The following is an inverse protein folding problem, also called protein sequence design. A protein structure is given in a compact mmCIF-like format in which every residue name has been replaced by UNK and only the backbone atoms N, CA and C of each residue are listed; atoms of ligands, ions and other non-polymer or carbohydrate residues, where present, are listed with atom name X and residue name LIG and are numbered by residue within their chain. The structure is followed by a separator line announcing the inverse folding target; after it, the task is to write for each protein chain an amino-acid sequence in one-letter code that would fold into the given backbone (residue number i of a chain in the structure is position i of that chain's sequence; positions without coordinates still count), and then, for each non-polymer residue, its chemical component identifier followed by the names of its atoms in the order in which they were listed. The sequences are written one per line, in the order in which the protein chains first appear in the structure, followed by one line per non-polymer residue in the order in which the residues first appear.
data_IF_210841222733
#
_entry.id   IF_210841222733
#
_cell.length_a   1.000
_cell.length_b   1.000
_cell.length_c   1.000
_cell.angle_alpha   90.00
_cell.angle_beta   90.00
_cell.angle_gamma   90.00
#
_symmetry.space_group_name_H-M   'P 1'
#
loop_
_entity.id
_entity.type
_entity.pdbx_description
1 polymer ?
#
# COMPACT_ATOMS: atom_id res chain seq x y z
N UNK A 1 16.57 18.49 -1.49
CA UNK A 1 15.99 18.10 -0.62
C UNK A 1 15.68 16.40 -0.48
N UNK A 2 16.57 15.45 0.40
CA UNK A 2 16.01 14.38 0.17
C UNK A 2 14.73 13.59 1.17
N UNK A 3 14.38 12.62 0.70
CA UNK A 3 12.57 12.02 0.57
C UNK A 3 12.43 12.08 2.60
N UNK A 4 14.13 11.47 3.26
CA UNK A 4 13.26 11.78 4.47
C UNK A 4 13.34 13.06 5.40
N UNK A 5 13.62 14.00 4.17
CA UNK A 5 13.50 15.37 4.46
C UNK A 5 11.97 16.18 4.49
N UNK A 6 11.53 15.22 2.94
CA UNK A 6 10.19 15.68 2.76
C UNK A 6 9.08 14.90 3.73
N UNK A 7 9.31 13.96 3.82
CA UNK A 7 8.69 12.85 5.19
C UNK A 7 8.67 14.07 6.33
N UNK A 8 9.64 14.56 6.74
CA UNK A 8 10.05 14.93 8.19
C UNK A 8 8.93 16.55 8.10
N UNK A 9 8.94 17.04 7.17
CA UNK A 9 8.49 18.80 6.35
C UNK A 9 6.84 18.26 6.80
N UNK A 10 6.33 17.01 5.55
CA UNK A 10 5.04 16.44 5.85
C UNK A 10 4.56 16.57 6.98
N UNK A 11 4.95 15.42 8.05
CA UNK A 11 4.76 15.15 9.40
C UNK A 11 4.94 16.84 10.25
N UNK A 12 5.17 17.68 9.76
CA UNK A 12 4.81 18.98 10.56
C UNK A 12 3.30 19.42 10.38
N UNK A 13 2.89 19.06 9.41
CA UNK A 13 2.00 19.51 8.76
C UNK A 13 0.55 19.00 9.75
N UNK A 14 -0.81 19.67 10.16
CA UNK A 14 -1.52 19.31 11.06
C UNK A 14 -2.62 17.99 9.72
N UNK A 15 -3.34 17.44 10.66
CA UNK A 15 -3.72 16.39 10.20
C UNK A 15 -4.62 16.57 8.84
N UNK A 16 -5.13 17.49 8.64
CA UNK A 16 -6.31 18.03 7.64
C UNK A 16 -5.28 18.16 6.39
N UNK A 17 -4.48 19.19 6.74
CA UNK A 17 -3.34 19.47 5.56
C UNK A 17 -2.61 18.31 5.19
N UNK A 18 -1.80 17.18 6.10
CA UNK A 18 -1.36 16.36 5.38
C UNK A 18 -2.17 14.90 4.69
N UNK A 19 -3.94 14.69 5.16
CA UNK A 19 -3.96 13.82 4.48
C UNK A 19 -4.66 14.73 2.97
N UNK A 20 -4.40 15.97 3.01
CA UNK A 20 -4.84 16.97 1.98
C UNK A 20 -3.47 16.65 0.50
N UNK A 21 -2.41 16.25 1.36
CA UNK A 21 -1.10 16.41 0.85
C UNK A 21 -1.23 14.71 0.29
N UNK A 22 -1.24 14.03 1.33
CA UNK A 22 -1.38 12.08 0.77
C UNK A 22 -2.32 12.17 0.00
N UNK A 23 -3.63 13.11 -0.85
CA UNK A 23 -4.55 12.66 -1.79
C UNK A 23 -3.98 13.44 -2.92
N UNK A 24 -2.96 14.47 -2.94
CA UNK A 24 -2.58 14.66 -3.86
C UNK A 24 -1.09 13.83 -4.80
N UNK A 25 -1.22 13.11 -3.78
CA UNK A 25 0.48 12.89 -4.05
C UNK A 25 -0.27 10.98 -4.77
N UNK A 26 -1.31 10.53 -3.61
CA UNK A 26 -1.73 9.54 -4.72
C UNK A 26 -2.37 10.16 -6.07
N UNK A 27 -3.09 10.70 -6.20
CA UNK A 27 -3.62 11.61 -7.70
C UNK A 27 -2.73 11.28 -8.53
N UNK A 28 -1.34 11.69 -7.94
CA UNK A 28 -0.11 11.95 -9.26
C UNK A 28 0.25 10.77 -9.68
N UNK A 29 -0.03 9.39 -9.00
CA UNK A 29 0.55 7.86 -9.09
C UNK A 29 -0.85 7.13 -10.28
N UNK A 30 -2.01 8.01 -10.21
CA UNK A 30 -2.87 7.70 -10.50
C UNK A 30 -2.45 7.87 -12.76
N UNK A 31 -1.10 8.75 -12.66
CA UNK A 31 -1.33 8.92 -14.28
C UNK A 31 0.18 8.50 -14.89
N UNK A 32 0.35 7.36 -14.09
CA UNK A 32 1.77 6.43 -14.35
C UNK A 32 1.16 6.28 -15.83
N UNK A 33 2.23 5.43 -16.50
CA UNK A 33 1.99 4.71 -17.73
C UNK A 33 1.54 3.11 -17.19
N UNK A 34 0.79 2.34 -18.48
CA UNK A 34 0.57 1.05 -17.94
C UNK A 34 1.87 0.21 -17.26
N UNK A 35 2.91 0.43 -18.00
CA UNK A 35 3.95 -0.12 -17.96
C UNK A 35 4.85 0.22 -16.80
N UNK A 36 4.92 1.20 -16.21
CA UNK A 36 5.48 1.61 -15.03
C UNK A 36 4.48 1.05 -14.09
N UNK A 37 3.68 1.36 -14.22
CA UNK A 37 2.18 0.61 -12.97
C UNK A 37 2.66 -0.80 -13.12
N UNK A 38 2.68 -1.33 -13.89
CA UNK A 38 2.42 -3.32 -14.16
C UNK A 38 3.86 -3.35 -13.10
N UNK A 39 5.40 -2.74 -13.70
CA UNK A 39 6.52 -2.78 -12.79
C UNK A 39 6.70 -2.40 -11.39
N UNK A 40 5.78 -1.57 -11.02
CA UNK A 40 5.45 -1.02 -9.85
C UNK A 40 5.03 -2.23 -8.74
N UNK A 41 3.36 -2.96 -9.38
CA UNK A 41 2.76 -4.00 -8.88
C UNK A 41 3.82 -5.18 -8.41
N UNK A 42 4.52 -5.84 -9.58
CA UNK A 42 5.29 -6.75 -9.77
C UNK A 42 6.75 -6.58 -8.33
N UNK A 43 6.98 -5.47 -8.04
CA UNK A 43 7.81 -5.19 -7.45
C UNK A 43 7.24 -5.51 -5.91
N UNK A 44 6.09 -4.49 -5.80
CA UNK A 44 5.63 -5.05 -4.68
C UNK A 44 4.55 -6.09 -4.24
N UNK A 45 4.69 -7.23 -5.03
CA UNK A 45 4.24 -8.29 -5.16
C UNK A 45 5.46 -9.28 -4.28
N UNK A 46 6.12 -8.99 -5.04
CA UNK A 46 7.66 -9.35 -4.65
C UNK A 46 8.05 -9.28 -3.30
N UNK A 47 8.11 -7.88 -2.98
CA UNK A 47 8.40 -7.56 -1.35
C UNK A 47 7.37 -7.96 -0.36
N UNK A 48 5.78 -8.13 -0.68
CA UNK A 48 5.03 -8.74 0.09
C UNK A 48 5.12 -9.76 0.29
N UNK A 49 5.28 -10.80 -0.47
CA UNK A 49 5.81 -12.53 -0.64
C UNK A 49 6.95 -12.75 0.34
N UNK A 50 8.09 -12.19 -0.03
CA UNK A 50 8.78 -11.92 0.97
C UNK A 50 8.83 -11.61 2.36
N UNK A 51 8.20 -10.84 2.92
CA UNK A 51 7.18 -10.35 3.83
C UNK A 51 6.42 -11.46 4.54
N UNK A 52 6.01 -11.83 3.41
CA UNK A 52 5.33 -13.48 4.07
C UNK A 52 6.08 -14.74 4.57
N UNK A 53 6.78 -14.98 3.72
CA UNK A 53 7.88 -15.45 4.60
C UNK A 53 8.79 -15.38 5.87
N UNK A 54 8.74 -14.30 5.77
CA UNK A 54 9.90 -13.30 7.60
C UNK A 54 8.77 -13.62 8.42
N UNK A 55 7.43 -13.48 8.04
CA UNK A 55 6.10 -13.05 9.35
C UNK A 55 4.86 -14.28 8.53
N UNK A 56 5.84 -15.39 8.96
CA UNK A 56 4.31 -16.58 8.85
C UNK A 56 2.87 -16.02 9.31
N UNK A 57 3.22 -15.38 10.28
CA UNK A 57 2.01 -14.92 11.32
C UNK A 57 1.10 -14.04 10.99
N UNK A 58 1.55 -13.42 9.94
CA UNK A 58 0.70 -12.18 8.88
C UNK A 58 -0.47 -12.99 7.99
N UNK A 59 -0.05 -13.72 7.72
CA UNK A 59 -0.76 -14.62 6.52
C UNK A 59 -1.97 -15.53 7.37
N UNK A 60 -2.99 -15.75 6.29
CA UNK A 60 -4.57 -16.12 6.91
C UNK A 60 -4.52 -17.86 5.78
N UNK A 61 -4.66 -18.39 6.41
CA UNK A 61 -4.90 -20.01 5.86
C UNK A 61 -6.26 -19.41 5.07
N UNK A 62 -6.03 -20.49 3.70
CA UNK A 62 -7.09 -20.16 2.47
C UNK A 62 -8.42 -20.20 2.88
N UNK A 63 -8.61 -21.63 3.57
CA UNK A 63 -9.64 -22.50 4.08
C UNK A 63 -10.70 -20.99 4.96
N UNK A 64 -9.97 -20.33 6.11
CA UNK A 64 -10.48 -19.09 6.64
C UNK A 64 -10.93 -18.14 6.21
N UNK A 65 -10.55 -17.80 5.13
CA UNK A 65 -10.49 -16.51 3.99
C UNK A 65 -11.35 -16.99 3.16
N UNK A 66 -11.82 -18.16 2.44
CA UNK A 66 -13.18 -18.17 2.06
C UNK A 66 -14.11 -18.58 2.58
N UNK A 67 -13.96 -19.19 4.22
CA UNK A 67 -15.32 -19.39 4.67
C UNK A 67 -15.96 -17.76 5.60
N UNK A 68 -14.80 -16.92 5.89
CA UNK A 68 -15.53 -15.58 6.01
C UNK A 68 -15.88 -14.60 4.52
N UNK A 69 -15.47 -15.03 3.83
CA UNK A 69 -15.97 -14.22 2.31
C UNK A 69 -17.54 -14.95 1.83
N UNK A 70 -17.79 -15.91 1.88
CA UNK A 70 -19.19 -16.70 1.94
C UNK A 70 -19.97 -16.49 2.77
N UNK A 71 -19.35 -16.21 4.16
CA UNK A 71 -20.37 -15.83 5.50
C UNK A 71 -21.00 -14.34 4.72
N UNK A 72 -20.21 -13.66 4.07
CA UNK A 72 -20.88 -12.24 3.75
C UNK A 72 -21.77 -11.32 2.37
N UNK A 73 -21.85 -13.01 1.88
CA UNK A 73 -22.84 -12.66 0.68
C UNK A 73 -24.35 -13.48 1.06
N UNK A 74 -23.80 -13.64 2.67
CA UNK A 74 -25.36 -13.54 3.02
C UNK A 74 -26.39 -12.38 3.35
#
# INVERSE_FOLDING_TARGET
MSLKELEAEAMKLDPKARARLAGKLLESLENLSEEENTRLWAEEAHRRDAEMDINPGSSCPAAEVFREARAKLK
#
